data_IF_686995931634
#
_entry.id   IF_686995931634
#
_cell.length_a   1.000
_cell.length_b   1.000
_cell.length_c   1.000
_cell.angle_alpha   90.00
_cell.angle_beta   90.00
_cell.angle_gamma   90.00
#
_symmetry.space_group_name_H-M   'P 1'
#
loop_
_entity.id
_entity.type
_entity.pdbx_description
1 polymer ?
#
# COMPACT_ATOMS: atom_id res chain seq x y z
N UNK A 1 -1.19 26.64 7.15
CA UNK A 1 -1.33 26.52 5.79
C UNK A 1 -2.94 26.45 6.29
N UNK A 2 -3.49 26.49 4.76
CA UNK A 2 -5.20 26.41 5.06
C UNK A 2 -5.61 24.74 5.00
N UNK A 3 -6.19 24.55 5.84
CA UNK A 3 -6.62 23.21 5.47
C UNK A 3 -6.89 22.59 4.15
N UNK A 4 -6.40 21.34 3.60
CA UNK A 4 -6.44 20.69 2.45
C UNK A 4 -8.52 20.36 2.01
N UNK A 5 -8.66 21.19 1.29
CA UNK A 5 -10.31 20.96 0.33
C UNK A 5 -10.73 20.17 -0.33
N UNK A 6 -9.35 18.77 -0.90
CA UNK A 6 -9.90 18.19 -1.87
C UNK A 6 -9.11 18.81 -3.30
N UNK A 7 -9.33 17.81 -4.12
CA UNK A 7 -8.53 18.03 -5.59
C UNK A 7 -10.08 17.61 -6.26
N UNK A 8 -10.84 18.44 -7.02
CA UNK A 8 -12.13 18.02 -7.71
C UNK A 8 -12.01 19.33 -8.17
N UNK A 9 -11.77 19.23 -9.74
CA UNK A 9 -11.81 19.81 -11.16
C UNK A 9 -13.11 19.29 -11.80
N UNK A 10 -13.86 18.70 -11.71
CA UNK A 10 -14.79 18.22 -12.90
C UNK A 10 -15.95 17.90 -12.41
N UNK A 11 -16.05 18.32 -10.94
CA UNK A 11 -17.14 17.60 -10.06
C UNK A 11 -17.11 15.96 -9.99
N UNK A 12 -16.00 15.54 -9.65
CA UNK A 12 -15.52 14.14 -8.97
C UNK A 12 -16.43 13.57 -7.96
N UNK A 13 -16.81 14.48 -7.42
CA UNK A 13 -17.78 14.17 -5.81
C UNK A 13 -19.48 13.95 -6.21
N UNK A 14 -20.14 13.97 -7.62
CA UNK A 14 -20.78 14.00 -7.81
C UNK A 14 -21.40 12.57 -8.03
N UNK A 15 -20.23 12.00 -8.46
CA UNK A 15 -20.32 10.41 -8.61
C UNK A 15 -20.01 9.52 -7.53
N UNK A 16 -19.99 9.79 -6.22
CA UNK A 16 -19.66 9.48 -4.90
C UNK A 16 -20.98 9.09 -4.48
N UNK A 17 -21.34 8.25 -3.97
CA UNK A 17 -22.38 7.88 -2.92
C UNK A 17 -22.25 8.25 -1.22
N UNK A 18 -23.22 8.58 -0.74
CA UNK A 18 -22.95 9.29 0.58
C UNK A 18 -22.09 8.81 1.82
N UNK A 19 -22.14 7.50 1.68
CA UNK A 19 -21.36 6.43 2.61
C UNK A 19 -19.96 6.75 2.22
N UNK A 20 -19.59 6.38 0.68
CA UNK A 20 -17.80 6.90 0.07
C UNK A 20 -17.93 7.73 0.42
N UNK A 21 -18.39 9.31 0.27
CA UNK A 21 -17.99 10.64 1.04
C UNK A 21 -17.63 10.86 2.85
N UNK A 22 -18.32 9.88 3.27
CA UNK A 22 -18.29 9.82 4.68
C UNK A 22 -17.09 9.34 5.01
N UNK A 23 -16.58 8.09 4.37
CA UNK A 23 -15.55 7.15 4.67
C UNK A 23 -13.98 8.40 4.03
N UNK A 24 -14.62 8.83 3.21
CA UNK A 24 -13.28 10.14 2.72
C UNK A 24 -12.97 11.23 3.71
N UNK A 25 -14.10 11.63 4.39
CA UNK A 25 -14.15 13.05 4.93
C UNK A 25 -13.98 12.56 6.00
N UNK A 26 -13.73 11.17 6.91
CA UNK A 26 -13.60 10.90 8.25
C UNK A 26 -11.72 10.31 8.59
N UNK A 27 -11.30 9.17 6.78
CA UNK A 27 -9.87 8.97 6.74
C UNK A 27 -9.60 10.85 7.01
N UNK A 28 -9.93 11.88 5.72
CA UNK A 28 -9.34 13.18 5.59
C UNK A 28 -9.38 14.14 7.10
N UNK A 29 -10.08 13.57 7.43
CA UNK A 29 -9.80 14.34 9.06
C UNK A 29 -8.78 13.81 10.00
N UNK A 30 -8.76 12.73 10.45
CA UNK A 30 -7.65 11.88 10.88
C UNK A 30 -6.53 12.21 10.23
N UNK A 31 -6.21 12.30 9.04
CA UNK A 31 -4.93 12.43 8.42
C UNK A 31 -4.27 13.79 8.80
N UNK A 32 -5.27 15.21 8.89
CA UNK A 32 -5.95 16.32 8.77
C UNK A 32 -4.97 16.54 10.24
N UNK A 33 -5.36 16.05 11.43
CA UNK A 33 -5.36 15.72 12.78
C UNK A 33 -4.41 15.10 13.29
N UNK A 34 -4.22 13.96 12.90
CA UNK A 34 -3.60 13.47 13.61
C UNK A 34 -1.84 12.64 12.85
N UNK A 35 -2.17 12.93 11.90
CA UNK A 35 -0.96 12.71 10.88
C UNK A 35 -0.01 13.61 10.32
N UNK A 36 -0.26 14.33 9.58
CA UNK A 36 0.17 15.38 8.99
C UNK A 36 0.88 16.53 10.18
N UNK A 37 0.52 16.80 11.26
CA UNK A 37 1.52 17.62 12.60
C UNK A 37 2.78 17.06 12.80
N UNK A 38 2.81 14.99 12.71
CA UNK A 38 4.08 14.64 13.37
C UNK A 38 4.55 14.07 12.25
N UNK A 39 4.33 13.58 10.65
CA UNK A 39 4.39 12.70 10.15
C UNK A 39 6.34 13.03 9.37
N UNK A 40 6.24 14.37 9.57
CA UNK A 40 7.64 14.98 9.00
C UNK A 40 8.41 14.58 10.19
N UNK A 41 8.40 14.64 11.37
CA UNK A 41 9.57 13.88 12.04
C UNK A 41 9.65 12.57 11.98
N UNK A 42 8.33 11.28 11.90
CA UNK A 42 8.46 10.19 12.05
C UNK A 42 9.46 10.13 10.96
N UNK A 43 9.31 10.77 9.80
CA UNK A 43 9.72 10.66 8.30
C UNK A 43 11.45 10.30 8.65
N UNK A 44 11.83 11.85 8.83
CA UNK A 44 13.32 11.88 9.48
C UNK A 44 13.85 11.33 10.36
N UNK A 45 13.03 10.84 10.89
CA UNK A 45 13.75 9.56 12.36
C UNK A 45 13.36 8.58 11.85
N UNK A 46 13.19 8.18 10.65
CA UNK A 46 12.91 6.73 10.66
C UNK A 46 11.74 5.82 11.35
N UNK A 47 10.88 6.31 11.65
CA UNK A 47 10.25 5.97 12.91
C UNK A 47 8.71 5.71 12.45
N UNK A 48 8.14 4.29 12.74
CA UNK A 48 6.47 4.45 12.23
C UNK A 48 6.09 5.13 13.74
N UNK A 49 4.84 5.79 13.30
CA UNK A 49 3.93 6.04 14.37
C UNK A 49 2.72 5.20 15.09
N UNK A 50 3.73 4.80 15.98
CA UNK A 50 2.57 3.11 16.11
C UNK A 50 1.33 3.41 16.98
N UNK A 51 1.56 4.69 17.60
CA UNK A 51 0.40 5.22 18.58
C UNK A 51 -0.68 5.58 18.03
N UNK A 52 -0.46 5.69 16.76
CA UNK A 52 -1.95 5.74 15.75
C UNK A 52 -2.40 4.24 15.40
N UNK A 53 -2.10 3.24 16.29
CA UNK A 53 -2.69 2.08 15.42
C UNK A 53 -3.89 1.69 16.00
N UNK A 54 -4.01 1.69 17.30
CA UNK A 54 -5.68 1.64 18.49
C UNK A 54 -6.42 2.74 17.43
N UNK A 55 -6.45 3.82 17.20
CA UNK A 55 -6.99 4.62 16.22
C UNK A 55 -7.25 3.99 14.36
N UNK A 56 -6.18 3.53 14.15
CA UNK A 56 -6.82 3.06 12.91
C UNK A 56 -7.83 1.77 13.00
N UNK A 57 -7.96 0.87 13.66
CA UNK A 57 -8.47 -0.12 14.31
C UNK A 57 -9.91 0.68 14.93
N UNK A 58 -10.30 1.15 15.75
CA UNK A 58 -11.23 2.25 15.63
C UNK A 58 -12.08 2.24 14.68
N UNK A 59 -10.92 3.48 13.85
CA UNK A 59 -11.73 3.95 12.64
C UNK A 59 -12.19 2.43 11.23
N UNK A 60 -12.55 1.27 11.31
CA UNK A 60 -12.11 0.35 11.05
C UNK A 60 -11.30 0.11 9.43
N UNK A 61 -10.36 0.91 9.07
CA UNK A 61 -9.45 0.58 8.83
C UNK A 61 -8.79 -0.68 8.10
N UNK A 62 -9.10 -0.99 9.56
CA UNK A 62 -7.87 -2.69 8.56
C UNK A 62 -9.05 -3.56 8.30
N UNK A 63 -8.64 -4.21 7.19
CA UNK A 63 -9.70 -5.42 6.03
C UNK A 63 -10.85 -4.43 6.52
N UNK A 64 -10.82 -3.10 6.01
CA UNK A 64 -12.25 -2.29 5.74
C UNK A 64 -13.21 -3.02 4.80
N UNK A 65 -12.42 -3.60 3.67
CA UNK A 65 -13.37 -4.04 2.73
C UNK A 65 -14.06 -5.88 2.66
N UNK A 66 -13.17 -6.43 4.16
CA UNK A 66 -14.12 -7.83 4.43
C UNK A 66 -15.65 -7.55 5.02
N UNK A 67 -15.71 -8.90 5.31
CA UNK A 67 -16.94 -8.94 5.83
C UNK A 67 -17.52 -9.84 7.41
N UNK A 68 -18.12 -9.53 8.25
CA UNK A 68 -17.64 -10.37 9.22
C UNK A 68 -16.38 -10.31 10.24
N UNK A 69 -16.29 -10.54 11.22
CA UNK A 69 -15.15 -10.37 12.22
C UNK A 69 -14.64 -9.07 13.25
N UNK A 70 -15.60 -8.52 12.43
CA UNK A 70 -15.54 -6.96 13.25
C UNK A 70 -15.03 -6.20 12.26
N UNK A 71 -14.62 -6.45 10.84
CA UNK A 71 -15.05 -5.43 9.92
C UNK A 71 -15.66 -4.79 9.20
N UNK A 72 -15.59 -3.73 8.76
CA UNK A 72 -16.46 -2.64 8.18
C UNK A 72 -17.32 -3.18 7.09
N UNK A 73 -16.93 -4.15 5.76
CA UNK A 73 -17.55 -3.98 5.02
C UNK A 73 -17.49 -3.04 4.09
N UNK A 74 -16.87 -2.21 4.39
CA UNK A 74 -16.62 -1.23 3.03
C UNK A 74 -16.89 -1.62 1.51
N UNK A 75 -17.87 -0.53 0.73
CA UNK A 75 -17.50 -1.07 -0.81
C UNK A 75 -16.09 -1.15 -1.15
N UNK A 76 -15.74 -1.14 -2.20
CA UNK A 76 -13.92 -1.46 -2.66
C UNK A 76 -13.95 0.06 -3.08
N UNK A 77 -14.99 1.12 -3.66
CA UNK A 77 -14.34 2.50 -4.01
C UNK A 77 -14.00 3.71 -2.56
N UNK A 78 -14.97 3.27 -1.35
CA UNK A 78 -14.59 3.85 -0.23
C UNK A 78 -13.90 3.40 0.56
N UNK A 79 -13.16 2.14 0.07
CA UNK A 79 -11.67 1.75 0.80
C UNK A 79 -10.55 2.41 -0.30
N UNK A 80 -10.79 2.54 -1.28
CA UNK A 80 -10.08 3.05 -2.29
C UNK A 80 -9.86 4.65 -1.72
N UNK A 81 -11.08 5.28 -1.28
CA UNK A 81 -10.90 6.90 -1.19
C UNK A 81 -10.38 6.78 0.46
N UNK A 82 -10.69 5.89 1.39
CA UNK A 82 -9.95 5.66 2.37
C UNK A 82 -8.06 5.79 2.31
N UNK A 83 -7.96 4.95 1.43
CA UNK A 83 -6.62 4.44 1.15
C UNK A 83 -5.90 5.59 0.46
N UNK A 84 -6.64 6.62 -0.72
CA UNK A 84 -6.09 7.81 -1.16
C UNK A 84 -5.99 8.86 -0.08
N UNK A 85 -6.77 9.33 1.01
CA UNK A 85 -6.39 10.00 2.29
C UNK A 85 -5.19 9.69 2.94
N UNK A 86 -5.43 8.37 3.39
CA UNK A 86 -4.00 7.91 4.24
C UNK A 86 -2.33 8.11 3.69
N UNK A 87 -2.99 8.09 1.99
CA UNK A 87 -1.00 8.07 1.35
C UNK A 87 -0.89 9.52 1.30
N UNK A 88 -2.07 10.77 1.08
CA UNK A 88 -1.84 11.91 1.26
C UNK A 88 -1.30 12.45 2.59
N UNK A 89 -1.05 11.74 3.89
CA UNK A 89 -0.39 11.67 5.24
C UNK A 89 0.45 11.13 4.40
N UNK A 90 0.81 10.01 3.95
CA UNK A 90 2.34 9.16 4.36
C UNK A 90 1.86 7.71 3.48
N UNK A 91 3.01 7.62 2.75
CA UNK A 91 2.75 6.31 1.93
C UNK A 91 3.26 5.26 2.88
N UNK A 92 4.32 5.19 3.98
CA UNK A 92 4.28 4.85 5.13
C UNK A 92 3.17 3.96 5.60
N UNK A 93 2.52 5.17 5.75
CA UNK A 93 1.13 4.88 6.73
C UNK A 93 0.00 4.16 6.04
N UNK A 94 -0.56 4.50 4.63
CA UNK A 94 -0.92 3.50 3.87
C UNK A 94 -0.67 2.56 3.65
N UNK A 95 0.93 1.71 3.48
CA UNK A 95 1.21 0.63 3.18
C UNK A 95 1.19 -0.25 4.57
N UNK A 96 1.27 0.36 5.78
CA UNK A 96 0.79 -0.20 7.12
C UNK A 96 -0.72 -1.08 6.68
N UNK A 97 -1.97 -0.06 6.64
CA UNK A 97 -3.03 -0.64 6.49
C UNK A 97 -3.27 -1.66 5.76
N UNK A 98 -2.69 -0.91 4.24
CA UNK A 98 -2.37 -2.31 3.34
C UNK A 98 -2.27 -3.28 3.62
N UNK A 99 -0.81 -3.39 4.11
CA UNK A 99 -0.34 -4.87 4.61
C UNK A 99 -1.16 -5.41 5.57
N UNK A 100 -1.75 -5.05 6.16
CA UNK A 100 -2.70 -5.29 7.50
C UNK A 100 -3.66 -6.10 6.94
N UNK A 101 -4.39 -4.86 6.23
CA UNK A 101 -6.12 -5.43 5.30
C UNK A 101 -5.85 -6.48 4.68
N UNK A 102 -5.17 -5.75 3.42
CA UNK A 102 -5.15 -6.62 1.86
C UNK A 102 -4.15 -8.48 1.97
N UNK A 103 -2.75 -7.88 2.92
CA UNK A 103 -1.54 -9.18 2.66
C UNK A 103 -1.72 -9.91 3.72
N UNK A 104 -2.37 -9.58 4.83
CA UNK A 104 -2.55 -10.40 6.49
C UNK A 104 -3.65 -11.12 6.77
N UNK A 105 -4.92 -10.34 6.58
CA UNK A 105 -6.44 -10.26 7.38
C UNK A 105 -6.77 -10.92 5.94
N UNK A 106 -6.95 -10.79 4.54
CA UNK A 106 -7.26 -10.92 3.61
C UNK A 106 -6.74 -12.33 3.16
N UNK A 107 -5.93 -12.82 3.20
CA UNK A 107 -5.13 -14.56 3.37
C UNK A 107 -5.89 -15.39 4.28
N UNK A 108 -6.19 -14.95 5.68
CA UNK A 108 -6.83 -15.48 6.89
C UNK A 108 -8.11 -15.59 6.18
N UNK A 109 -8.54 -14.84 6.08
CA UNK A 109 -9.80 -14.62 5.71
C UNK A 109 -10.68 -15.91 4.05
N UNK A 110 -9.59 -15.71 3.49
CA UNK A 110 -9.82 -16.12 2.03
C UNK A 110 -9.45 -17.70 1.97
N UNK A 111 -8.46 -18.10 2.79
CA UNK A 111 -8.01 -19.24 2.80
C UNK A 111 -7.73 -20.17 4.13
N UNK A 112 -8.03 -19.09 5.32
CA UNK A 112 -7.95 -19.87 6.83
C UNK A 112 -8.71 -20.66 6.75
N UNK A 113 -8.99 -21.63 8.00
CA UNK A 113 -9.44 -22.35 8.42
C UNK A 113 -10.20 -21.55 9.71
N UNK A 114 -12.07 -21.76 9.76
CA UNK A 114 -12.45 -20.90 10.65
C UNK A 114 -12.01 -20.77 12.27
N UNK A 115 -11.11 -22.04 13.00
CA UNK A 115 -10.23 -21.82 13.83
C UNK A 115 -9.23 -20.67 13.84
N UNK A 116 -8.56 -20.35 12.61
CA UNK A 116 -7.41 -19.21 12.25
C UNK A 116 -8.13 -17.93 12.01
N UNK A 117 -9.39 -17.81 11.07
CA UNK A 117 -10.20 -16.71 11.26
C UNK A 117 -10.52 -16.00 12.56
N UNK A 118 -11.48 -17.05 13.21
CA UNK A 118 -11.72 -16.52 14.57
C UNK A 118 -10.33 -16.24 15.56
N UNK A 119 -9.55 -16.61 15.54
CA UNK A 119 -8.07 -16.63 16.40
C UNK A 119 -7.80 -14.54 15.63
N UNK A 120 -7.44 -14.70 14.92
CA UNK A 120 -6.87 -13.75 14.21
C UNK A 120 -7.50 -12.30 13.43
N UNK A 121 -8.57 -12.87 13.26
CA UNK A 121 -9.01 -11.71 12.46
C UNK A 121 -9.28 -10.55 13.16
N UNK A 122 -10.79 -10.52 14.42
CA UNK A 122 -10.51 -9.90 15.03
C UNK A 122 -9.35 -8.98 15.93
N UNK A 123 -8.46 -9.57 15.92
CA UNK A 123 -7.11 -8.94 16.92
C UNK A 123 -6.55 -7.83 15.70
N UNK A 124 -6.48 -8.30 14.36
CA UNK A 124 -6.20 -7.64 13.88
C UNK A 124 -6.88 -6.58 13.45
N UNK A 125 -8.21 -6.30 13.37
CA UNK A 125 -8.66 -5.59 13.03
C UNK A 125 -9.20 -4.66 14.03
N UNK A 126 -8.60 -4.80 15.29
CA UNK A 126 -9.11 -4.08 16.53
C UNK A 126 -7.41 -3.34 16.91
N UNK A 127 -6.49 -3.69 15.84
CA UNK A 127 -5.02 -3.25 15.90
C UNK A 127 -4.40 -3.39 17.43
N UNK A 128 -4.90 -4.80 17.70
CA UNK A 128 -4.50 -5.57 18.73
C UNK A 128 -3.06 -6.49 18.34
N UNK A 129 -3.16 -6.91 17.40
CA UNK A 129 -2.18 -7.48 16.79
C UNK A 129 -1.82 -7.20 15.18
N UNK A 130 -0.29 -7.04 15.26
CA UNK A 130 -0.27 -6.75 13.68
C UNK A 130 0.89 -7.77 13.03
N UNK A 131 0.22 -8.05 11.64
CA UNK A 131 0.56 -8.89 10.97
C UNK A 131 1.80 -8.50 9.93
N UNK A 132 2.45 -9.43 9.17
CA UNK A 132 3.17 -9.11 8.00
C UNK A 132 2.99 -9.83 7.19
N UNK A 133 3.76 -10.09 5.80
CA UNK A 133 3.56 -10.94 4.42
C UNK A 133 4.88 -11.18 4.12
N UNK A 134 5.37 -12.10 4.13
CA UNK A 134 6.04 -12.94 3.71
C UNK A 134 6.63 -13.98 2.78
N UNK A 135 6.24 -12.84 1.04
CA UNK A 135 6.73 -13.41 -0.05
C UNK A 135 8.11 -13.44 -0.65
N UNK A 136 8.15 -12.03 -0.79
CA UNK A 136 9.78 -11.59 -1.73
C UNK A 136 10.97 -12.55 -0.98
N UNK A 137 11.86 -13.10 -1.39
CA UNK A 137 12.90 -13.43 -0.92
C UNK A 137 14.40 -12.46 -1.72
N UNK A 138 15.47 -12.27 -1.16
CA UNK A 138 16.37 -11.39 -1.19
C UNK A 138 16.60 -11.38 -3.03
N UNK A 139 17.05 -13.18 -3.73
CA UNK A 139 17.17 -13.13 -5.12
C UNK A 139 15.52 -13.05 -5.93
N UNK A 140 14.49 -13.26 -5.40
CA UNK A 140 13.41 -13.64 -5.68
C UNK A 140 12.38 -12.09 -5.52
N UNK A 141 12.10 -10.91 -6.20
CA UNK A 141 11.40 -10.28 -6.50
C UNK A 141 10.16 -10.36 -7.22
N UNK A 142 10.95 -10.31 -8.50
CA UNK A 142 9.30 -9.74 -9.56
C UNK A 142 8.95 -11.39 -10.30
N UNK A 143 9.74 -12.28 -9.73
CA UNK A 143 9.39 -13.95 -9.61
C UNK A 143 9.30 -14.57 -8.38
N UNK A 144 8.36 -14.42 -8.09
CA UNK A 144 8.24 -15.06 -6.55
C UNK A 144 7.75 -16.74 -6.74
N UNK A 145 7.63 -16.95 -8.17
CA UNK A 145 7.87 -18.44 -8.10
C UNK A 145 9.02 -19.34 -8.18
N UNK A 146 10.10 -18.39 -8.09
CA UNK A 146 11.56 -18.86 -7.96
C UNK A 146 11.86 -18.98 -6.53
N UNK A 147 10.92 -18.60 -5.59
CA UNK A 147 11.21 -18.70 -4.28
C UNK A 147 11.52 -20.10 -3.70
N UNK A 148 12.77 -19.72 -2.74
CA UNK A 148 13.66 -21.30 -2.13
C UNK A 148 13.17 -21.69 -0.79
N UNK A 149 12.24 -20.66 0.06
CA UNK A 149 11.90 -20.87 1.00
C UNK A 149 11.08 -22.22 1.05
N UNK A 150 11.61 -23.36 2.04
CA UNK A 150 10.47 -24.41 2.13
C UNK A 150 9.83 -24.92 3.49
N UNK A 151 8.91 -25.81 3.26
CA UNK A 151 8.17 -25.93 4.54
C UNK A 151 7.90 -27.72 4.29
N UNK A 152 8.42 -28.35 5.57
CA UNK A 152 8.70 -29.85 4.96
C UNK A 152 7.70 -30.68 6.37
N UNK A 153 7.03 -31.28 5.80
CA UNK A 153 6.08 -32.11 6.95
C UNK A 153 6.63 -33.00 8.16
N UNK A 154 6.43 -32.83 9.36
CA UNK A 154 7.48 -33.73 9.99
C UNK A 154 6.21 -33.65 10.77
N UNK A 155 5.46 -35.08 10.38
CA UNK A 155 4.46 -35.70 11.36
C UNK A 155 3.44 -34.39 11.83
N UNK A 156 3.30 -34.05 13.15
CA UNK A 156 2.22 -32.75 13.44
C UNK A 156 2.72 -31.69 13.59
N UNK A 157 3.88 -31.22 12.60
CA UNK A 157 4.54 -29.87 12.17
C UNK A 157 4.66 -29.56 10.47
N UNK A 158 5.54 -28.50 10.44
CA UNK A 158 5.95 -28.01 9.62
C UNK A 158 7.07 -27.33 9.82
N UNK A 159 8.34 -27.94 9.38
CA UNK A 159 9.77 -27.41 9.49
C UNK A 159 9.76 -25.94 8.23
N UNK A 160 10.05 -25.20 8.74
CA UNK A 160 10.35 -24.09 7.62
C UNK A 160 11.96 -23.87 7.61
N UNK A 161 12.40 -23.73 6.57
CA UNK A 161 13.86 -22.87 6.37
C UNK A 161 13.17 -22.49 4.91
N UNK A 162 14.38 -20.70 5.08
CA UNK A 162 14.94 -19.82 4.43
C UNK A 162 14.62 -18.48 4.46
N UNK A 163 14.67 -17.61 4.09
CA UNK A 163 14.50 -16.00 4.27
C UNK A 163 13.59 -15.59 3.40
N UNK A 164 12.74 -13.86 3.92
CA UNK A 164 11.88 -13.15 3.24
C UNK A 164 12.88 -11.87 2.89
N UNK A 165 12.62 -11.20 2.11
CA UNK A 165 13.38 -9.28 2.58
C UNK A 165 12.04 -8.42 1.81
N UNK A 166 12.22 -7.42 2.45
CA UNK A 166 11.84 -6.02 2.46
C UNK A 166 10.24 -6.48 2.60
N UNK A 167 10.34 -6.75 3.98
CA UNK A 167 8.36 -7.72 4.69
C UNK A 167 8.44 -5.98 5.47
N UNK A 168 7.31 -5.52 5.18
CA UNK A 168 6.08 -4.64 6.02
C UNK A 168 5.97 -4.84 7.07
N UNK A 169 6.43 -4.45 8.42
CA UNK A 169 6.31 -4.80 9.97
C UNK A 169 6.41 -5.90 10.66
N UNK A 170 7.52 -6.47 9.93
CA UNK A 170 7.98 -8.09 9.80
C UNK A 170 8.62 -8.06 11.40
N UNK A 171 9.63 -7.05 12.15
CA UNK A 171 10.30 -7.34 13.18
C UNK A 171 9.00 -6.55 14.14
N UNK A 172 7.92 -6.22 13.96
CA UNK A 172 6.66 -5.54 14.84
C UNK A 172 5.32 -6.58 14.66
N UNK A 173 5.78 -7.50 14.09
CA UNK A 173 4.38 -8.69 13.73
C UNK A 173 4.60 -9.78 14.80
N UNK A 174 3.17 -9.71 15.13
CA UNK A 174 2.77 -10.77 16.30
C UNK A 174 2.24 -12.18 14.96
N UNK A 175 2.18 -12.17 13.54
CA UNK A 175 1.86 -13.00 12.87
C UNK A 175 2.48 -12.64 11.60
N UNK A 176 3.03 -13.23 10.88
CA UNK A 176 3.75 -13.59 9.25
C UNK A 176 3.00 -14.90 8.38
N UNK A 177 2.17 -14.28 7.71
CA UNK A 177 1.99 -14.85 6.51
C UNK A 177 3.05 -15.19 5.79
N UNK A 178 3.58 -16.09 5.59
CA UNK A 178 4.82 -16.85 4.82
C UNK A 178 4.50 -18.13 3.90
N UNK A 179 4.86 -17.53 2.89
CA UNK A 179 4.71 -18.32 1.70
C UNK A 179 6.28 -19.35 1.22
N UNK A 180 5.45 -20.15 1.48
CA UNK A 180 6.58 -21.80 0.86
C UNK A 180 6.44 -22.35 0.16
N UNK A 181 7.38 -23.28 -0.37
CA UNK A 181 7.40 -24.40 -1.53
C UNK A 181 7.39 -25.67 -0.20
N UNK A 182 6.02 -26.34 -0.60
CA UNK A 182 6.08 -27.83 0.41
C UNK A 182 6.92 -28.68 -0.45
N UNK A 183 6.77 -30.13 -0.04
CA UNK A 183 7.54 -31.39 -0.63
C UNK A 183 7.24 -31.43 -2.38
N UNK A 184 5.95 -31.00 -2.81
CA UNK A 184 5.52 -31.04 -3.83
C UNK A 184 5.49 -30.28 -4.88
N UNK A 185 6.85 -29.16 -4.40
CA UNK A 185 7.26 -28.03 -4.82
C UNK A 185 6.02 -27.08 -5.35
N UNK A 186 4.54 -27.22 -4.77
CA UNK A 186 3.66 -26.23 -4.75
C UNK A 186 3.94 -24.79 -3.37
N UNK A 187 3.64 -23.81 -3.87
CA UNK A 187 3.70 -23.06 -3.19
C UNK A 187 2.33 -23.11 -2.11
N UNK A 188 2.44 -22.80 -0.78
CA UNK A 188 1.48 -22.75 0.33
C UNK A 188 1.72 -21.55 1.24
N UNK A 189 0.42 -21.02 2.21
CA UNK A 189 0.91 -20.04 2.60
C UNK A 189 0.78 -20.94 4.19
N UNK A 190 1.63 -19.92 5.40
CA UNK A 190 1.98 -20.80 6.51
C UNK A 190 1.87 -19.55 7.52
N UNK A 191 1.01 -19.34 8.80
CA UNK A 191 1.01 -18.44 9.74
C UNK A 191 2.27 -19.21 10.55
N UNK A 192 2.92 -17.96 11.01
CA UNK A 192 4.45 -17.89 11.85
C UNK A 192 4.09 -16.82 12.83
N UNK A 193 3.77 -17.30 14.09
CA UNK A 193 2.97 -16.42 15.28
C UNK A 193 4.93 -16.09 15.94
N UNK A 194 4.66 -14.82 16.44
CA UNK A 194 6.07 -14.25 17.04
C UNK A 194 6.44 -15.36 17.98
N UNK A 195 7.60 -15.57 18.03
CA UNK A 195 8.09 -16.26 19.46
C UNK A 195 8.47 -17.79 18.67
N UNK A 196 8.17 -18.21 17.50
CA UNK A 196 8.42 -19.36 17.27
C UNK A 196 9.80 -19.86 17.10
N UNK A 197 10.03 -21.12 17.52
CA UNK A 197 11.45 -21.53 17.42
C UNK A 197 12.26 -21.40 15.80
N UNK A 198 13.20 -20.96 15.75
CA UNK A 198 14.03 -20.57 14.64
C UNK A 198 13.23 -19.37 13.55
N UNK A 199 12.56 -18.60 13.88
CA UNK A 199 12.18 -17.65 13.28
C UNK A 199 12.68 -16.44 13.74
N UNK A 200 13.50 -15.50 13.21
CA UNK A 200 13.75 -14.41 13.51
C UNK A 200 13.16 -12.96 12.24
N UNK A 201 13.43 -11.87 12.76
CA UNK A 201 13.22 -10.60 12.12
C UNK A 201 13.92 -9.62 12.08
N UNK A 202 14.16 -8.53 11.32
CA UNK A 202 15.29 -7.92 11.59
C UNK A 202 15.14 -6.58 10.64
N UNK A 203 15.17 -5.25 11.18
CA UNK A 203 14.91 -3.88 10.46
C UNK A 203 15.92 -3.85 9.54
N UNK A 204 15.29 -3.15 7.97
CA UNK A 204 16.29 -2.85 7.12
C UNK A 204 16.78 -1.32 7.54
N UNK A 205 17.70 -0.63 7.82
CA UNK A 205 18.25 0.81 8.49
C UNK A 205 18.71 1.37 7.37
N UNK A 206 18.96 2.55 7.06
CA UNK A 206 19.00 3.70 6.11
C UNK A 206 18.22 3.48 4.54
N UNK A 207 17.57 3.36 4.46
CA UNK A 207 16.65 3.36 3.49
C UNK A 207 16.30 5.00 3.44
N UNK A 208 16.11 5.44 2.02
CA UNK A 208 15.91 6.73 1.47
C UNK A 208 14.46 7.15 1.34
N UNK A 209 13.47 6.12 0.84
CA UNK A 209 12.17 5.89 0.96
C UNK A 209 11.15 5.32 1.55
N UNK A 210 10.16 5.40 2.58
CA UNK A 210 9.54 4.79 3.52
C UNK A 210 9.80 4.81 4.88
N UNK A 211 10.77 6.06 4.98
CA UNK A 211 11.20 6.09 6.22
C UNK A 211 10.18 5.84 7.67
N UNK A 212 9.04 6.57 7.48
CA UNK A 212 7.91 6.63 8.23
C UNK A 212 7.56 4.50 8.30
N UNK A 213 8.37 3.82 7.57
CA UNK A 213 7.26 2.34 7.90
C UNK A 213 8.82 1.78 8.31
N UNK A 214 8.01 0.88 8.94
CA UNK A 214 9.16 -0.40 9.68
C UNK A 214 9.12 -1.54 8.10
N UNK A 215 9.87 -1.45 8.21
CA UNK A 215 10.75 -2.82 6.87
C UNK A 215 11.87 -3.95 7.45
N UNK A 216 11.50 -4.71 7.11
CA UNK A 216 12.14 -6.24 7.82
C UNK A 216 13.23 -7.35 6.77
N UNK A 217 13.76 -7.62 7.07
CA UNK A 217 14.51 -9.07 6.57
C UNK A 217 13.96 -10.43 7.92
N UNK A 218 13.23 -11.35 6.89
CA UNK A 218 12.66 -13.05 7.89
C UNK A 218 13.76 -13.55 7.85
N UNK A 219 13.98 -14.32 9.16
CA UNK A 219 14.81 -16.23 8.64
C UNK A 219 13.79 -16.87 9.67
N UNK A 220 13.68 -18.33 8.77
CA UNK A 220 13.81 -19.08 9.32
C UNK A 220 14.73 -20.57 9.23
N UNK A 221 14.93 -21.08 10.33
CA UNK A 221 16.38 -22.08 10.62
C UNK A 221 15.61 -23.37 11.56
N UNK A 222 15.44 -24.12 10.64
CA UNK A 222 14.29 -25.27 11.28
C UNK A 222 13.23 -24.64 12.28
N UNK A 223 12.02 -23.68 11.47
CA UNK A 223 11.44 -22.93 11.90
C UNK A 223 9.92 -24.17 12.11
N UNK A 224 9.87 -24.23 13.48
CA UNK A 224 8.63 -25.16 13.84
C UNK A 224 7.54 -24.73 13.93
N UNK A 225 6.45 -24.70 12.96
CA UNK A 225 5.01 -24.42 13.69
C UNK A 225 3.91 -26.02 13.07
N UNK A 226 3.24 -25.58 14.11
CA UNK A 226 2.02 -26.30 14.43
C UNK A 226 1.29 -26.65 13.09
N UNK A 227 1.33 -27.99 12.44
CA UNK A 227 0.56 -28.18 10.93
C UNK A 227 -0.82 -27.75 11.04
N UNK A 228 -1.66 -27.08 11.88
CA UNK A 228 -2.70 -25.98 11.41
C UNK A 228 -2.70 -24.73 11.42
N UNK A 229 -1.38 -24.18 11.62
CA UNK A 229 -0.87 -23.51 10.85
C UNK A 229 -0.63 -23.06 9.33
N UNK A 230 -0.47 -23.99 8.96
CA UNK A 230 -1.36 -24.06 7.10
C UNK A 230 -2.79 -23.28 6.81
N UNK A 231 -2.05 -22.74 6.12
CA UNK A 231 -3.95 -21.94 4.87
C UNK A 231 -4.29 -22.81 4.65
N UNK A 232 -5.83 -23.48 5.00
CA UNK A 232 -5.98 -24.57 3.87
C UNK A 232 -6.39 -24.65 2.70
N UNK A 233 -6.89 -23.33 2.12
CA UNK A 233 -7.93 -22.82 1.69
C UNK A 233 -7.04 -22.75 -0.12
N UNK A 234 -5.59 -22.78 -0.18
CA UNK A 234 -5.32 -22.24 -1.09
C UNK A 234 -3.49 -22.96 -1.46
N UNK A 235 -3.52 -23.28 -2.81
CA UNK A 235 -2.41 -24.02 -3.15
C UNK A 235 -1.96 -23.28 -4.17
N UNK A 236 -0.93 -23.02 -4.29
CA UNK A 236 0.39 -22.73 -5.87
C UNK A 236 -0.02 -21.24 -5.68
N UNK A 237 0.77 -20.10 -6.34
CA UNK A 237 1.09 -18.95 -6.90
C UNK A 237 -0.16 -18.27 -6.93
N UNK A 238 -1.68 -18.58 -7.16
CA UNK A 238 -3.23 -18.14 -7.23
C UNK A 238 -2.99 -17.44 -5.36
N UNK A 239 -2.24 -18.23 -4.30
CA UNK A 239 -2.39 -17.63 -2.89
C UNK A 239 -2.12 -15.89 -3.35
N UNK A 240 -0.65 -15.73 -2.96
CA UNK A 240 0.10 -14.76 -3.29
C UNK A 240 -0.28 -13.52 -3.98
N UNK A 241 -0.34 -13.99 -5.16
CA UNK A 241 -0.96 -13.32 -6.08
C UNK A 241 -2.32 -12.67 -6.23
N UNK A 242 -3.47 -13.40 -5.75
CA UNK A 242 -4.56 -12.82 -5.21
C UNK A 242 -4.62 -11.72 -3.70
N UNK A 243 -3.72 -11.98 -3.16
CA UNK A 243 -3.33 -10.94 -2.27
C UNK A 243 -2.78 -9.74 -2.73
N UNK A 244 -1.80 -9.77 -3.61
CA UNK A 244 -1.00 -8.20 -4.63
C UNK A 244 -2.60 -7.87 -4.79
N UNK A 245 -3.21 -8.69 -5.65
CA UNK A 245 -4.03 -7.96 -6.04
C UNK A 245 -5.39 -6.96 -5.16
N UNK A 246 -5.06 -7.49 -4.20
CA UNK A 246 -5.69 -6.60 -2.73
C UNK A 246 -5.32 -5.50 -2.72
N UNK A 247 -3.92 -5.36 -2.36
CA UNK A 247 -2.94 -4.14 -1.97
C UNK A 247 -2.61 -3.49 -3.31
N UNK A 248 -2.56 -4.10 -4.13
CA UNK A 248 -2.63 -3.16 -5.73
C UNK A 248 -3.35 -2.13 -5.95
N UNK A 249 -5.04 -2.75 -5.71
CA UNK A 249 -5.93 -1.82 -6.06
C UNK A 249 -5.73 -0.77 -4.90
N UNK A 250 -5.03 -0.49 -3.31
CA UNK A 250 -5.46 0.57 -2.85
C UNK A 250 -4.01 1.42 -3.00
N UNK A 251 -3.01 0.64 -3.87
CA UNK A 251 -2.28 1.51 -4.18
C UNK A 251 -2.40 2.54 -5.29
N UNK A 252 -3.63 1.99 -6.13
CA UNK A 252 -3.79 2.69 -7.51
C UNK A 252 -4.59 3.89 -6.76
N UNK A 253 -4.94 3.98 -5.77
CA UNK A 253 -5.89 4.93 -4.92
C UNK A 253 -5.07 5.62 -4.27
N UNK A 254 -4.19 5.18 -3.54
CA UNK A 254 -3.37 6.01 -2.50
C UNK A 254 -2.30 6.95 -3.07
N UNK A 255 -1.86 6.45 -4.37
CA UNK A 255 -0.51 6.91 -4.79
C UNK A 255 -1.41 8.25 -5.45
N UNK A 256 -2.71 8.62 -5.80
CA UNK A 256 -3.16 9.47 -6.19
C UNK A 256 -3.11 10.76 -4.61
N UNK A 257 -3.36 9.98 -3.72
CA UNK A 257 -3.16 11.01 -2.54
C UNK A 257 -2.47 11.62 -2.80
N UNK A 258 -1.16 11.08 -2.37
CA UNK A 258 0.20 11.27 -2.85
C UNK A 258 0.68 12.76 -3.50
N UNK A 259 0.22 12.58 -5.16
CA UNK A 259 -0.03 13.19 -6.14
C UNK A 259 -0.98 15.06 -5.44
N UNK A 260 -2.17 14.39 -4.57
CA UNK A 260 -3.02 15.68 -4.57
C UNK A 260 -2.25 16.54 -3.50
N UNK A 261 -1.93 15.90 -2.05
CA UNK A 261 -0.82 16.84 -1.89
C UNK A 261 0.35 17.64 -2.46
N UNK A 262 1.22 16.89 -3.15
CA UNK A 262 2.15 17.87 -3.93
C UNK A 262 1.34 18.69 -4.77
N UNK A 263 0.41 18.49 -5.36
CA UNK A 263 0.02 19.52 -5.91
C UNK A 263 -0.73 20.88 -5.58
N UNK A 264 -1.59 20.37 -4.48
CA UNK A 264 -1.66 21.39 -3.42
C UNK A 264 -0.95 22.38 -3.32
N UNK A 265 0.17 21.62 -2.42
CA UNK A 265 1.33 22.29 -2.13
C UNK A 265 1.68 23.36 -2.96
N UNK A 266 1.85 22.72 -4.00
CA UNK A 266 2.96 23.51 -5.24
C UNK A 266 1.91 24.76 -5.37
N UNK A 267 0.51 24.21 -5.76
CA UNK A 267 -0.36 25.46 -6.17
C UNK A 267 -0.23 27.12 -4.79
N UNK A 268 -0.22 26.29 -3.64
CA UNK A 268 -0.43 27.74 -2.92
C UNK A 268 0.60 27.97 -3.16
N UNK A 269 2.03 27.43 -2.58
CA UNK A 269 3.26 28.24 -3.16
C UNK A 269 3.31 29.14 -4.01
N UNK A 270 2.84 28.38 -5.17
CA UNK A 270 2.75 29.36 -6.65
C UNK A 270 1.67 30.82 -6.72
N UNK A 271 0.84 30.77 -6.04
CA UNK A 271 0.17 31.92 -5.88
C UNK A 271 0.43 32.85 -4.84
N UNK A 272 1.68 32.39 -4.02
CA UNK A 272 2.05 33.60 -2.94
C UNK A 272 3.32 33.72 -2.87
N UNK A 273 4.11 32.91 -3.52
CA UNK A 273 5.91 33.16 -4.14
C UNK A 273 5.73 34.20 -5.02
N UNK A 274 6.55 34.84 -5.01
CA UNK A 274 6.49 36.49 -5.69
C UNK A 274 7.97 36.44 -6.15
N UNK A 275 8.17 36.71 -7.84
CA UNK A 275 9.04 36.91 -8.80
C UNK A 275 8.90 37.37 -9.68
N UNK A 276 9.91 38.14 -10.38
CA UNK A 276 10.38 38.71 -11.89
C UNK A 276 8.78 39.93 -11.40
N UNK A 277 8.91 41.71 -11.20
CA UNK A 277 8.59 42.43 -11.09
C UNK A 277 6.97 42.11 -10.10
N UNK A 278 7.54 41.32 -9.18
CA UNK A 278 6.97 41.48 -7.80
C UNK A 278 5.83 40.29 -7.72
N UNK A 279 5.35 39.54 -9.57
CA UNK A 279 4.16 38.81 -9.43
C UNK A 279 4.45 37.60 -8.56
N UNK A 280 3.48 36.93 -8.28
CA UNK A 280 3.50 35.39 -7.80
C UNK A 280 3.85 34.73 -9.00
N UNK A 281 4.42 33.40 -8.78
CA UNK A 281 5.37 32.61 -9.16
C UNK A 281 3.65 31.99 -10.48
N UNK A 282 2.49 31.62 -10.42
CA UNK A 282 1.86 31.06 -10.86
C UNK A 282 0.90 32.22 -11.88
N UNK A 283 1.72 33.35 -12.24
CA UNK A 283 1.41 34.04 -13.50
C UNK A 283 2.37 33.68 -14.63
N UNK A 284 3.29 33.03 -14.05
CA UNK A 284 4.05 32.52 -15.27
C UNK A 284 3.77 31.15 -15.96
N UNK A 285 3.76 31.27 -17.34
CA UNK A 285 2.96 30.30 -18.45
C UNK A 285 3.64 28.83 -18.33
N UNK A 286 5.47 28.97 -17.82
CA UNK A 286 5.54 27.61 -17.72
C UNK A 286 5.72 27.14 -16.08
N UNK A 287 5.01 27.62 -15.05
CA UNK A 287 4.41 27.29 -13.97
C UNK A 287 3.13 26.74 -14.44
N UNK A 288 2.05 27.65 -14.79
CA UNK A 288 0.91 27.24 -15.01
C UNK A 288 1.02 25.93 -15.76
N UNK A 289 1.74 25.68 -17.21
CA UNK A 289 2.07 24.67 -17.88
C UNK A 289 1.79 23.34 -16.44
N UNK A 290 2.90 23.08 -15.80
CA UNK A 290 3.01 22.32 -15.32
C UNK A 290 1.54 22.16 -14.19
N UNK A 291 0.84 22.96 -13.64
CA UNK A 291 -0.05 22.91 -12.65
C UNK A 291 -1.42 22.21 -13.40
N UNK A 292 -1.29 22.62 -15.13
CA UNK A 292 -2.40 21.95 -15.78
C UNK A 292 -2.34 21.01 -16.18
N UNK A 293 -0.90 20.59 -16.59
CA UNK A 293 -0.78 18.93 -16.51
C UNK A 293 -1.11 18.06 -15.27
N UNK A 294 -0.32 18.56 -14.14
CA UNK A 294 -1.05 18.06 -12.47
C UNK A 294 -2.37 17.80 -12.29
N UNK A 295 -3.09 18.45 -12.61
CA UNK A 295 -4.42 18.30 -12.30
C UNK A 295 -4.87 17.36 -13.12
N UNK A 296 -4.59 17.60 -14.61
CA UNK A 296 -4.98 17.06 -15.74
C UNK A 296 -4.98 15.30 -15.43
N UNK A 297 -3.71 14.94 -15.13
CA UNK A 297 -3.22 13.78 -14.41
C UNK A 297 -3.84 13.27 -13.81
N UNK A 298 -4.17 14.15 -12.72
CA UNK A 298 -4.83 13.55 -10.96
C UNK A 298 -6.29 13.41 -11.48
N UNK A 299 -7.51 14.03 -12.19
CA UNK A 299 -8.62 13.47 -12.65
C UNK A 299 -9.19 12.70 -13.57
N UNK A 300 -7.99 12.23 -14.31
CA UNK A 300 -7.76 11.42 -14.94
C UNK A 300 -7.64 9.85 -14.11
N UNK A 301 -6.41 10.01 -13.33
CA UNK A 301 -6.22 8.91 -12.41
C UNK A 301 -7.84 8.48 -11.44
N UNK A 302 -8.34 9.72 -10.87
CA UNK A 302 -9.37 9.25 -10.07
C UNK A 302 -10.51 8.55 -10.86
N UNK A 303 -10.55 9.24 -12.15
CA UNK A 303 -11.69 8.35 -12.84
C UNK A 303 -11.81 7.35 -13.46
N UNK A 304 -10.14 6.76 -13.57
CA UNK A 304 -9.89 5.37 -14.04
C UNK A 304 -10.32 4.82 -12.51
N UNK A 305 -9.45 5.26 -11.68
CA UNK A 305 -9.64 4.11 -9.99
C UNK A 305 -11.04 3.97 -9.08
N UNK A 306 -12.12 4.92 -10.01
CA UNK A 306 -13.34 5.13 -9.11
C UNK A 306 -14.17 3.63 -10.52
N UNK A 307 -13.51 3.63 -11.89
CA UNK A 307 -14.25 2.86 -12.40
C UNK A 307 -13.68 1.12 -12.38
N UNK A 308 -12.72 1.28 -12.11
CA UNK A 308 -12.04 -0.20 -11.54
C UNK A 308 -12.50 -0.46 -9.85
N UNK A 309 -13.00 0.60 -9.21
CA UNK A 309 -13.82 0.10 -7.94
C UNK A 309 -15.03 -0.10 -8.09
N UNK A 310 -16.01 0.54 -9.09
CA UNK A 310 -16.95 0.14 -9.54
C UNK A 310 -17.44 -1.45 -10.04
N UNK A 311 -15.73 -1.39 -11.26
CA UNK A 311 -15.86 -2.88 -11.89
C UNK A 311 -15.67 -4.37 -10.56
N UNK A 312 -15.12 -3.52 -9.21
CA UNK A 312 -14.27 -4.92 -8.32
C UNK A 312 -15.42 -4.99 -7.20
N UNK A 313 -16.94 -3.53 -6.89
CA UNK A 313 -17.76 -4.13 -6.27
C UNK A 313 -18.96 -4.90 -6.77
N UNK A 314 -18.79 -5.04 -8.57
CA UNK A 314 -19.64 -6.52 -9.17
C UNK A 314 -18.93 -7.05 -9.30
N UNK A 315 -17.70 -7.74 -8.95
CA UNK A 315 -17.00 -9.00 -9.02
C UNK A 315 -16.90 -8.65 -10.55
N UNK A 316 -16.34 -7.98 -11.47
CA UNK A 316 -15.93 -7.98 -12.69
C UNK A 316 -14.49 -7.32 -12.94
N UNK A 317 -13.69 -7.26 -12.13
CA UNK A 317 -12.78 -6.74 -12.37
C UNK A 317 -11.71 -7.81 -12.84
N UNK A 318 -10.45 -7.75 -13.30
CA UNK A 318 -9.79 -8.26 -14.08
C UNK A 318 -8.19 -7.61 -13.41
N UNK A 319 -7.32 -9.04 -13.04
CA UNK A 319 -5.99 -8.88 -12.37
C UNK A 319 -4.87 -7.15 -13.51
N UNK A 320 -4.95 -7.53 -14.57
CA UNK A 320 -5.33 -6.39 -15.46
C UNK A 320 -5.57 -5.12 -15.22
N UNK A 321 -6.96 -5.27 -14.93
CA UNK A 321 -7.38 -3.49 -14.57
C UNK A 321 -6.86 -2.78 -13.49
N UNK A 322 -6.18 -3.75 -12.80
CA UNK A 322 -5.42 -3.58 -11.31
C UNK A 322 -4.20 -3.25 -11.73
N UNK A 323 -3.63 -3.65 -12.29
CA UNK A 323 -1.98 -3.85 -13.12
C UNK A 323 -2.11 -2.39 -13.89
N UNK A 324 -3.12 -1.94 -14.27
CA UNK A 324 -2.93 -0.77 -15.10
C UNK A 324 -3.55 0.44 -13.96
N UNK A 325 -4.35 0.39 -13.07
CA UNK A 325 -4.70 1.27 -12.30
C UNK A 325 -3.43 1.66 -11.87
N UNK A 326 -2.76 0.53 -11.02
CA UNK A 326 -1.23 1.18 -10.09
C UNK A 326 -0.04 1.30 -10.70
N UNK A 327 -0.14 1.42 -12.05
CA UNK A 327 0.91 1.80 -12.96
C UNK A 327 0.53 3.22 -13.21
N UNK A 328 -0.39 3.38 -13.94
CA UNK A 328 -0.64 5.08 -13.99
C UNK A 328 -0.58 5.73 -13.15
N UNK A 329 -1.45 5.27 -12.00
CA UNK A 329 -1.37 6.40 -11.00
C UNK A 329 -0.25 6.47 -10.04
N UNK A 330 0.59 5.29 -10.16
CA UNK A 330 1.46 5.68 -9.69
C UNK A 330 2.66 6.08 -10.34
N UNK A 331 2.64 6.01 -11.99
CA UNK A 331 3.91 6.52 -12.24
C UNK A 331 3.11 7.98 -12.32
N UNK A 332 2.17 8.95 -12.71
CA UNK A 332 1.69 10.49 -12.60
C UNK A 332 1.69 11.00 -11.14
N UNK A 333 2.05 10.52 -10.47
CA UNK A 333 2.07 10.26 -9.00
C UNK A 333 3.26 10.94 -8.79
N UNK A 334 4.50 10.40 -9.48
CA UNK A 334 5.83 10.25 -9.08
C UNK A 334 6.47 11.68 -10.15
N UNK A 335 5.53 11.84 -10.83
CA UNK A 335 5.78 13.20 -12.07
C UNK A 335 5.22 14.12 -10.77
N UNK A 336 4.06 14.15 -10.56
CA UNK A 336 3.90 14.96 -10.06
C UNK A 336 4.42 15.64 -9.01
N UNK A 337 5.16 15.14 -8.26
CA UNK A 337 5.92 15.19 -7.09
C UNK A 337 7.32 15.95 -7.56
N UNK A 338 7.82 15.25 -8.99
CA UNK A 338 8.91 15.81 -9.08
C UNK A 338 8.28 17.65 -10.25
N UNK A 339 7.90 17.62 -10.58
CA UNK A 339 6.76 19.31 -10.91
C UNK A 339 6.56 20.05 -9.65
N UNK A 340 5.75 19.51 -9.00
CA UNK A 340 5.85 20.29 -7.72
C UNK A 340 7.07 20.59 -6.89
N UNK A 341 8.59 19.75 -7.10
CA UNK A 341 9.28 20.26 -6.44
C UNK A 341 9.75 21.17 -7.04
N UNK A 342 10.07 20.95 -8.25
CA UNK A 342 10.52 22.18 -9.37
C UNK A 342 9.80 23.66 -9.49
N UNK A 343 8.43 23.44 -9.27
CA UNK A 343 8.08 25.01 -9.01
C UNK A 343 8.42 25.55 -7.26
N UNK A 344 8.51 24.77 -6.76
CA UNK A 344 9.10 25.14 -5.26
C UNK A 344 10.83 25.56 -5.20
N UNK A 345 11.23 25.29 -6.06
CA UNK A 345 12.88 25.60 -6.63
C UNK A 345 13.72 25.15 -5.33
N UNK A 346 14.85 25.48 -4.71
CA UNK A 346 15.14 25.14 -3.63
C UNK A 346 14.70 24.56 -2.28
N UNK A 347 13.57 25.42 -1.81
CA UNK A 347 12.08 24.67 -1.17
C UNK A 347 11.80 23.84 -1.45
N UNK A 348 11.62 23.36 -2.02
CA UNK A 348 11.54 22.13 -3.29
C UNK A 348 12.05 20.60 -1.97
N UNK A 349 13.20 21.30 -1.68
CA UNK A 349 14.02 19.65 -1.07
C UNK A 349 14.01 20.12 0.50
N UNK A 350 13.63 21.12 1.35
CA UNK A 350 13.38 20.91 2.77
C UNK A 350 12.23 20.27 3.19
N UNK A 351 11.78 19.80 4.36
CA UNK A 351 11.38 19.27 4.94
C UNK A 351 9.86 19.85 5.60
N UNK A 352 9.69 21.25 5.55
CA UNK A 352 9.10 22.26 5.30
C UNK A 352 8.00 22.51 4.83
N UNK A 353 7.88 21.63 3.47
CA UNK A 353 7.29 20.77 2.71
C UNK A 353 7.24 19.31 1.93
N UNK A 354 5.91 18.75 2.24
CA UNK A 354 5.64 17.12 2.11
C UNK A 354 6.38 16.64 0.82
N UNK A 355 6.89 17.67 -0.29
CA UNK A 355 7.20 17.03 -1.95
C UNK A 355 8.36 16.03 -1.84
N UNK A 356 9.36 16.33 -1.01
CA UNK A 356 10.47 15.46 -1.11
C UNK A 356 9.84 14.09 -0.44
N UNK A 357 9.38 14.22 0.55
CA UNK A 357 8.71 12.65 1.32
C UNK A 357 8.02 12.21 0.60
N UNK A 358 6.95 12.46 0.02
CA UNK A 358 6.46 11.70 -1.04
C UNK A 358 7.27 11.70 -2.51
N UNK A 359 7.73 12.23 -2.95
CA UNK A 359 8.95 11.56 -3.99
C UNK A 359 9.61 10.80 -3.80
N UNK A 360 10.60 10.64 -2.17
CA UNK A 360 10.80 9.47 -2.24
C UNK A 360 10.70 8.39 -1.99
N UNK A 361 9.27 8.47 -1.43
CA UNK A 361 8.43 7.45 -0.94
C UNK A 361 7.93 6.88 -2.48
N UNK A 362 7.45 7.63 -3.00
CA UNK A 362 6.85 7.08 -4.51
C UNK A 362 7.81 6.14 -5.34
N UNK A 363 9.22 6.16 -5.13
CA UNK A 363 10.09 5.49 -5.68
C UNK A 363 9.95 3.92 -4.94
N UNK A 364 9.55 3.92 -4.26
CA UNK A 364 9.39 2.37 -3.39
C UNK A 364 7.91 1.93 -4.01
N UNK A 365 6.72 2.97 -3.98
CA UNK A 365 5.71 2.21 -4.27
C UNK A 365 5.82 2.30 -5.89
N UNK A 366 6.68 2.87 -6.73
CA UNK A 366 6.75 2.16 -8.42
C UNK A 366 7.21 1.08 -8.28
N UNK A 367 8.24 0.77 -7.57
CA UNK A 367 8.83 -0.54 -7.37
C UNK A 367 8.13 -1.96 -6.67
N UNK A 368 7.39 -1.79 -5.45
CA UNK A 368 7.01 -2.95 -5.11
C UNK A 368 5.38 -3.42 -5.32
N UNK A 369 5.11 -4.56 -4.68
CA UNK A 369 3.89 -5.46 -4.98
C UNK A 369 3.93 -5.01 -6.65
N UNK A 370 4.97 -5.44 -7.84
CA UNK A 370 5.34 -4.93 -9.07
C UNK A 370 5.62 -4.36 -9.23
N UNK A 371 6.48 -4.23 -9.89
CA UNK A 371 7.11 -3.10 -11.07
C UNK A 371 6.65 -2.58 -11.91
N UNK A 372 6.72 -1.81 -12.17
CA UNK A 372 5.98 -0.81 -13.81
C UNK A 372 6.19 -1.65 -14.73
N UNK A 373 7.63 -2.34 -15.06
CA UNK A 373 7.42 -3.39 -15.98
C UNK A 373 6.64 -4.90 -15.84
N UNK A 374 6.86 -5.31 -14.87
CA UNK A 374 5.66 -6.24 -14.26
C UNK A 374 4.23 -6.35 -14.59
N UNK A 375 3.69 -5.00 -14.58
CA UNK A 375 2.83 -4.34 -14.81
C UNK A 375 2.30 -4.06 -16.06
N UNK A 376 3.43 -3.75 -17.06
CA UNK A 376 3.47 -3.80 -18.80
C UNK A 376 3.40 -5.25 -19.15
N UNK A 377 4.12 -6.18 -18.32
CA UNK A 377 3.86 -7.19 -19.11
C UNK A 377 2.55 -8.23 -18.78
N UNK A 378 1.88 -7.73 -17.42
CA UNK A 378 0.93 -8.33 -17.59
C UNK A 378 -0.52 -7.64 -18.28
N UNK A 379 -0.64 -6.42 -18.35
CA UNK A 379 -1.33 -5.89 -19.60
C UNK A 379 -0.96 -6.12 -21.11
N UNK A 380 0.14 -6.77 -21.63
CA UNK A 380 0.89 -6.86 -21.98
C UNK A 380 0.25 -8.26 -22.79
N UNK A 381 0.21 -8.90 -22.08
CA UNK A 381 -0.03 -10.38 -22.21
C UNK A 381 -1.69 -10.52 -22.68
N UNK A 382 -2.00 -10.11 -21.97
CA UNK A 382 -3.85 -9.56 -21.68
C UNK A 382 -4.39 -9.13 -23.25
N UNK A 383 -3.70 -8.24 -23.84
CA UNK A 383 -3.97 -7.74 -24.90
C UNK A 383 -3.94 -8.82 -26.00
N UNK A 384 -2.63 -9.02 -26.07
CA UNK A 384 -1.65 -9.97 -27.07
C UNK A 384 -2.53 -11.38 -27.27
N UNK A 385 -2.84 -12.14 -25.63
CA UNK A 385 -2.56 -13.37 -25.76
C UNK A 385 -1.38 -14.15 -25.53
N UNK A 386 -0.45 -13.44 -25.38
CA UNK A 386 1.11 -13.99 -25.64
C UNK A 386 1.69 -13.81 -24.36
N UNK A 387 2.55 -14.79 -23.83
CA UNK A 387 2.74 -14.36 -22.35
C UNK A 387 4.35 -13.70 -22.98
N UNK A 388 5.02 -12.52 -21.91
CA UNK A 388 6.15 -11.61 -22.32
C UNK A 388 7.08 -12.10 -20.81
N UNK A 389 6.48 -13.08 -19.90
CA UNK A 389 7.20 -13.66 -18.88
C UNK A 389 8.07 -15.22 -19.61
N UNK A 390 9.23 -15.01 -19.51
CA UNK A 390 10.10 -16.13 -20.24
C UNK A 390 11.02 -16.71 -18.93
#
# INVERSE_FOLDING_TARGET
>A
MAKFGGVDFIDFDSQLNDEEKLVRQTAREFVENEVIPIIEKHSREAMFPMHLVPQLGELGFFGANLHGYGCAGMSNVAYGLMTQELERGDSGLRSFVSVQGALVMYPIYSYGSEAQKNKWLPLLQQGKAIGCFGLTEPQFGSNPGGMLTRAVKKGNKYVLNGEKMWITNGSISDVAVVWAKAEDDKVRGFLVEKGAPGFKAWDVHGKWSLRASVTSGLSFTDCEIPKDNLLPGVVGLKGPLSCLNQARYGIGWGALGAAMACYDTALQYAKTRKQFANKPIASHQLVQEKLAWMITEIVKGQLLALHVGRLKDKNKVDPSHISMLKMNNVAIALETARKARDILGANGIVDDYCIMRHMNNLESVSTYEGTNDIHKLVIGERITGISAFV
#
